data_IF_397569613444
#
_entry.id   IF_397569613444
#
_cell.length_a   1.000
_cell.length_b   1.000
_cell.length_c   1.000
_cell.angle_alpha   90.00
_cell.angle_beta   90.00
_cell.angle_gamma   90.00
#
_symmetry.space_group_name_H-M   'P 1'
#
loop_
_entity.id
_entity.type
_entity.pdbx_description
1 polymer ?
#
# COMPACT_ATOMS: atom_id res chain seq x y z
N UNK A 1 55.75 35.21 8.30
CA UNK A 1 54.28 35.26 8.47
C UNK A 1 53.45 35.18 7.53
N UNK A 2 51.98 34.21 7.52
CA UNK A 2 51.37 34.47 6.50
C UNK A 2 50.64 32.96 6.91
N UNK A 3 49.42 33.31 7.68
CA UNK A 3 48.44 31.76 7.85
C UNK A 3 47.17 32.00 7.16
N UNK A 4 47.24 30.90 6.60
CA UNK A 4 46.17 30.75 5.48
C UNK A 4 45.13 29.74 6.77
N UNK A 5 43.68 30.46 7.13
CA UNK A 5 42.70 30.57 7.32
C UNK A 5 42.10 29.63 6.91
N UNK A 6 42.08 28.06 6.58
CA UNK A 6 41.04 27.00 6.07
C UNK A 6 39.48 27.27 6.47
N UNK A 7 38.75 28.13 6.10
CA UNK A 7 37.48 27.68 6.68
C UNK A 7 36.89 26.58 5.93
N UNK A 8 36.50 25.60 6.95
CA UNK A 8 35.76 24.27 6.44
C UNK A 8 34.56 24.66 6.66
N UNK A 9 33.47 25.28 5.38
CA UNK A 9 32.08 25.27 5.75
C UNK A 9 32.02 23.62 5.48
N UNK A 10 31.06 22.78 6.62
CA UNK A 10 30.46 22.04 6.56
C UNK A 10 28.88 21.89 6.37
N UNK A 11 28.71 21.78 5.35
CA UNK A 11 27.75 21.91 4.66
C UNK A 11 26.60 20.71 5.55
N UNK A 12 25.96 20.75 6.15
CA UNK A 12 25.25 19.99 6.81
C UNK A 12 24.29 19.99 6.00
N UNK A 13 24.35 18.50 5.53
CA UNK A 13 22.98 17.84 5.07
C UNK A 13 21.90 17.42 5.88
N UNK A 14 20.78 18.74 5.40
CA UNK A 14 19.38 18.35 6.11
C UNK A 14 18.60 16.81 5.59
N UNK A 15 19.12 15.40 6.15
CA UNK A 15 18.66 14.59 5.87
C UNK A 15 17.01 14.45 6.28
N UNK A 16 16.19 14.91 5.61
CA UNK A 16 15.06 14.69 6.04
C UNK A 16 13.94 13.96 6.68
N UNK A 17 13.72 14.74 8.49
CA UNK A 17 13.89 14.05 8.96
C UNK A 17 12.32 13.25 9.56
N UNK A 18 11.87 12.78 8.02
CA UNK A 18 10.54 12.64 7.51
C UNK A 18 10.78 10.46 7.86
N UNK A 19 11.67 10.35 7.57
CA UNK A 19 11.63 8.63 8.12
C UNK A 19 12.53 8.08 9.44
N UNK A 20 11.95 9.58 10.27
CA UNK A 20 12.81 9.11 11.73
C UNK A 20 11.93 8.39 12.75
N UNK A 21 10.44 9.00 11.98
CA UNK A 21 9.46 8.24 12.85
C UNK A 21 8.52 6.97 12.39
N UNK A 22 8.54 6.00 11.51
CA UNK A 22 8.43 4.81 10.86
C UNK A 22 9.72 3.57 11.07
N UNK A 23 9.17 2.70 11.43
CA UNK A 23 10.20 0.97 11.38
C UNK A 23 10.70 1.22 10.30
N UNK A 24 10.95 -0.26 9.75
CA UNK A 24 10.75 -1.67 8.88
C UNK A 24 10.00 -2.59 9.15
N UNK A 25 9.45 -2.29 9.57
CA UNK A 25 7.79 -3.52 9.99
C UNK A 25 6.79 -4.37 8.92
N UNK A 26 7.06 -4.79 7.95
CA UNK A 26 5.73 -5.77 7.37
C UNK A 26 5.49 -7.12 7.92
N UNK A 27 4.57 -7.15 8.29
CA UNK A 27 4.06 -8.40 8.25
C UNK A 27 1.88 -9.18 7.55
N UNK A 28 2.06 -10.17 7.10
CA UNK A 28 0.99 -10.93 6.71
C UNK A 28 0.99 -11.74 7.30
N UNK A 29 -0.14 -12.40 7.77
CA UNK A 29 -0.99 -13.84 8.25
C UNK A 29 -1.97 -13.86 7.49
N UNK A 30 -2.27 -15.01 6.46
CA UNK A 30 -3.21 -15.87 5.91
C UNK A 30 -3.19 -16.66 6.25
N UNK A 31 -4.77 -17.06 7.22
CA UNK A 31 -5.13 -18.31 7.43
C UNK A 31 -3.97 -18.91 8.12
N UNK A 32 -3.52 -18.33 9.62
CA UNK A 32 -2.68 -18.13 10.34
C UNK A 32 -1.19 -18.48 9.94
N UNK A 33 -0.70 -18.70 8.62
CA UNK A 33 0.46 -18.65 8.04
C UNK A 33 0.96 -17.48 7.73
N UNK A 34 2.24 -17.07 7.54
CA UNK A 34 3.06 -16.20 7.50
C UNK A 34 3.10 -16.09 6.10
N UNK A 35 2.89 -14.67 5.53
CA UNK A 35 3.33 -14.55 3.98
C UNK A 35 4.17 -12.75 4.17
N UNK A 36 5.17 -13.64 3.35
CA UNK A 36 6.06 -12.84 2.93
C UNK A 36 5.68 -11.25 2.54
N UNK A 37 6.70 -10.33 3.32
CA UNK A 37 6.47 -9.04 2.37
C UNK A 37 7.23 -8.09 2.41
N UNK A 38 7.82 -7.83 1.16
CA UNK A 38 9.12 -6.99 1.12
C UNK A 38 9.29 -5.70 1.16
N UNK A 39 8.02 -4.88 0.76
CA UNK A 39 8.01 -3.54 0.52
C UNK A 39 6.32 -2.93 0.99
N UNK A 40 6.34 -1.61 1.59
CA UNK A 40 5.29 -0.87 1.59
C UNK A 40 5.18 -0.13 0.59
N UNK A 41 4.19 0.21 0.08
CA UNK A 41 3.25 1.22 -0.93
C UNK A 41 2.45 1.83 -0.93
N UNK A 42 1.88 2.78 -1.47
CA UNK A 42 0.62 3.44 -1.37
C UNK A 42 0.29 3.81 -2.69
N UNK A 43 -1.26 4.02 -3.08
CA UNK A 43 -1.70 4.66 -4.30
C UNK A 43 -3.01 5.60 -3.77
N UNK A 44 -2.47 7.04 -4.09
CA UNK A 44 -3.88 8.23 -3.51
C UNK A 44 -4.73 8.43 -4.72
N UNK A 45 -5.97 8.25 -4.04
CA UNK A 45 -6.98 9.37 -5.09
C UNK A 45 -6.41 10.77 -4.92
N UNK A 46 -5.72 11.15 -6.28
CA UNK A 46 -5.78 12.77 -6.44
C UNK A 46 -6.24 13.73 -6.70
N UNK A 47 -6.31 15.08 -6.68
CA UNK A 47 -7.13 16.10 -6.97
C UNK A 47 -6.18 15.78 -8.98
N UNK A 48 -6.78 16.72 -9.95
CA UNK A 48 -6.27 16.61 -11.37
C UNK A 48 -5.10 16.75 -11.34
N UNK A 49 -4.59 17.79 -10.27
CA UNK A 49 -3.15 18.08 -11.12
C UNK A 49 -2.25 17.42 -10.13
N UNK A 50 -2.61 15.90 -9.77
CA UNK A 50 -1.94 15.28 -9.12
C UNK A 50 -1.03 15.62 -8.03
N UNK A 51 -1.21 16.94 -7.44
CA UNK A 51 -0.40 17.84 -6.47
C UNK A 51 -1.11 17.07 -4.97
N UNK A 52 -2.19 17.10 -5.06
CA UNK A 52 -2.94 16.99 -3.12
C UNK A 52 -3.74 15.75 -3.26
N UNK A 53 -4.28 15.08 -1.93
CA UNK A 53 -5.04 13.99 -2.10
C UNK A 53 -6.05 15.15 -2.62
N UNK A 54 -7.47 13.92 -3.39
CA UNK A 54 -8.53 14.60 -3.85
C UNK A 54 -9.45 14.36 -2.44
N UNK A 55 -10.43 15.47 -2.13
CA UNK A 55 -11.40 14.97 -0.96
C UNK A 55 -13.04 14.91 -1.67
N UNK A 56 -13.10 13.36 -1.72
CA UNK A 56 -14.66 12.76 -2.07
C UNK A 56 -15.61 13.22 -1.23
N UNK A 57 -16.82 13.18 -1.79
CA UNK A 57 -18.06 13.49 -1.23
C UNK A 57 -18.93 12.44 0.11
N UNK A 58 -18.32 11.32 -0.45
CA UNK A 58 -17.98 10.33 0.61
C UNK A 58 -17.19 8.91 -0.24
N UNK A 59 -16.69 8.23 1.52
CA UNK A 59 -15.82 7.70 1.34
C UNK A 59 -15.99 6.10 1.11
N UNK A 60 -17.66 5.80 1.80
CA UNK A 60 -18.33 4.64 1.19
C UNK A 60 -19.12 4.40 -0.03
N UNK A 61 -19.16 5.47 -0.92
CA UNK A 61 -19.76 5.29 -2.56
C UNK A 61 -21.28 5.47 -2.10
N UNK A 62 -22.08 5.82 -1.32
CA UNK A 62 -23.48 6.18 -1.29
C UNK A 62 -23.79 4.84 -0.11
N UNK A 63 -22.73 3.75 -0.02
CA UNK A 63 -23.45 2.54 0.24
C UNK A 63 -24.06 2.15 1.82
N UNK A 64 -23.26 3.54 2.80
CA UNK A 64 -23.37 3.68 4.02
C UNK A 64 -24.97 4.47 4.11
N UNK A 65 -25.34 4.73 5.54
CA UNK A 65 -26.30 5.56 5.52
C UNK A 65 -26.28 7.24 5.46
N UNK A 66 -25.21 7.35 5.60
CA UNK A 66 -24.92 8.90 5.72
C UNK A 66 -23.53 8.76 4.57
N UNK A 67 -23.48 10.27 4.17
CA UNK A 67 -22.32 10.33 3.06
C UNK A 67 -21.22 10.78 4.26
N UNK A 68 -19.96 10.46 4.23
CA UNK A 68 -18.76 10.94 4.58
C UNK A 68 -17.92 11.33 4.10
N UNK A 69 -17.43 12.53 4.01
CA UNK A 69 -16.50 13.17 2.94
C UNK A 69 -15.11 12.86 3.58
N UNK A 70 -14.64 12.76 3.01
CA UNK A 70 -12.89 11.80 3.22
C UNK A 70 -11.86 12.12 1.87
N UNK A 71 -10.54 11.19 2.24
CA UNK A 71 -9.83 10.83 1.57
C UNK A 71 -9.79 9.34 1.34
N UNK A 72 -9.60 9.01 -0.07
CA UNK A 72 -9.09 7.18 -0.52
C UNK A 72 -7.79 6.98 -0.65
N UNK A 73 -7.32 5.96 -0.44
CA UNK A 73 -6.15 5.48 0.04
C UNK A 73 -5.96 3.85 -0.45
N UNK A 74 -5.31 3.72 -1.04
CA UNK A 74 -5.04 1.93 -1.31
C UNK A 74 -3.03 2.27 -0.82
N UNK A 75 -3.42 1.14 0.47
CA UNK A 75 -2.05 0.44 0.96
C UNK A 75 -1.17 -0.61 0.78
N UNK A 76 -0.62 -0.85 0.14
CA UNK A 76 -0.32 -2.28 -0.53
C UNK A 76 1.30 -2.65 0.15
N UNK A 77 0.81 -4.22 1.02
CA UNK A 77 2.07 -4.64 1.10
C UNK A 77 2.50 -5.61 0.20
N UNK A 78 3.37 -5.38 -0.50
CA UNK A 78 3.34 -6.71 -1.38
C UNK A 78 4.87 -6.88 -1.41
N UNK A 79 4.98 -8.38 -1.89
CA UNK A 79 6.37 -9.03 -2.06
C UNK A 79 6.41 -9.48 -3.57
N UNK A 80 7.78 -9.86 -3.82
CA UNK A 80 8.11 -10.08 -5.46
C UNK A 80 7.78 -11.73 -6.09
N UNK A 81 7.16 -11.99 -7.51
CA UNK A 81 7.22 -13.44 -7.47
C UNK A 81 8.30 -14.14 -7.51
N UNK A 82 8.59 -14.87 -7.03
CA UNK A 82 9.33 -16.11 -7.13
C UNK A 82 9.88 -16.54 -8.26
N UNK A 83 8.22 -16.92 -8.88
CA UNK A 83 8.56 -17.27 -10.26
C UNK A 83 9.02 -16.79 -11.41
N UNK A 84 9.72 -15.35 -10.76
CA UNK A 84 9.78 -13.90 -11.86
C UNK A 84 11.57 -14.23 -11.64
N UNK A 85 11.90 -14.05 -10.03
CA UNK A 85 13.40 -14.01 -9.67
C UNK A 85 14.02 -15.67 -10.17
N UNK A 86 13.80 -16.20 -10.48
CA UNK A 86 14.41 -17.65 -11.26
C UNK A 86 14.17 -18.22 -12.61
N UNK A 87 13.41 -17.09 -13.39
CA UNK A 87 13.41 -17.38 -14.69
C UNK A 87 14.63 -16.58 -15.47
N UNK A 88 15.89 -16.91 -16.33
CA UNK A 88 16.52 -16.34 -16.99
C UNK A 88 15.67 -15.33 -17.63
N UNK A 89 16.54 -14.52 -18.34
CA UNK A 89 15.87 -12.97 -18.74
C UNK A 89 15.89 -13.86 -20.57
N UNK A 90 14.77 -12.79 -21.39
CA UNK A 90 14.10 -13.55 -22.64
C UNK A 90 15.63 -13.70 -23.25
N UNK A 91 15.29 -14.15 -24.45
CA UNK A 91 16.10 -13.53 -25.55
C UNK A 91 16.37 -12.42 -26.01
N UNK A 92 17.47 -12.08 -26.40
CA UNK A 92 17.57 -10.43 -26.63
C UNK A 92 17.51 -9.82 -25.41
N UNK A 93 17.35 -10.21 -24.25
CA UNK A 93 17.81 -9.21 -23.15
C UNK A 93 18.90 -9.74 -21.79
N UNK A 94 19.43 -8.36 -21.50
CA UNK A 94 20.30 -8.80 -20.66
C UNK A 94 20.24 -8.23 -19.33
N UNK A 95 18.83 -8.15 -19.32
CA UNK A 95 18.35 -8.00 -17.42
C UNK A 95 17.30 -9.42 -17.46
N UNK A 96 17.91 -9.63 -15.61
CA UNK A 96 16.95 -10.44 -15.17
C UNK A 96 15.29 -9.63 -15.66
N UNK A 97 14.14 -10.77 -15.25
CA UNK A 97 12.78 -10.27 -15.97
C UNK A 97 12.68 -9.29 -14.70
N UNK A 98 11.53 -8.16 -15.20
CA UNK A 98 11.44 -7.29 -14.11
C UNK A 98 9.91 -7.48 -13.07
N UNK A 99 10.33 -7.86 -12.04
CA UNK A 99 9.56 -8.93 -11.05
C UNK A 99 8.38 -7.12 -10.47
N UNK A 100 8.74 -6.13 -11.03
CA UNK A 100 8.22 -5.46 -10.38
C UNK A 100 6.13 -4.82 -10.61
N UNK A 101 5.94 -5.85 -11.70
CA UNK A 101 4.49 -5.60 -12.07
C UNK A 101 3.71 -6.85 -11.75
N UNK A 102 4.14 -7.91 -10.54
CA UNK A 102 3.29 -8.80 -9.80
C UNK A 102 3.06 -8.81 -8.61
N UNK A 103 2.72 -7.94 -7.58
CA UNK A 103 2.69 -8.06 -6.61
C UNK A 103 1.73 -8.73 -6.18
N UNK A 104 2.54 -9.76 -5.38
CA UNK A 104 1.50 -10.08 -3.94
C UNK A 104 1.24 -9.88 -2.99
N UNK A 105 0.64 -10.23 -2.00
CA UNK A 105 0.80 -9.62 -0.92
C UNK A 105 -0.96 -8.89 -0.85
N UNK A 106 -0.87 -8.06 0.27
CA UNK A 106 -2.03 -7.20 0.31
C UNK A 106 -2.40 -5.81 -0.49
N UNK A 107 -3.50 -5.34 0.00
CA UNK A 107 -4.01 -4.57 -1.08
C UNK A 107 -5.11 -3.93 -0.15
N UNK A 108 -4.81 -2.58 0.42
CA UNK A 108 -5.50 -2.30 2.01
C UNK A 108 -6.05 -1.35 1.53
N UNK A 109 -8.03 -1.36 0.94
CA UNK A 109 -8.46 0.23 0.14
C UNK A 109 -9.10 0.74 1.32
N UNK A 110 -8.73 1.83 1.92
CA UNK A 110 -8.69 3.08 3.41
C UNK A 110 -9.72 4.21 2.80
N UNK A 111 -11.26 4.37 3.52
CA UNK A 111 -11.58 5.70 3.84
C UNK A 111 -11.07 6.74 4.92
N UNK A 112 -10.62 7.51 4.71
CA UNK A 112 -9.94 8.49 5.78
C UNK A 112 -11.49 9.87 6.00
N UNK A 113 -12.08 9.54 6.71
CA UNK A 113 -12.65 10.76 6.96
C UNK A 113 -12.41 11.78 7.50
N UNK A 114 -12.77 12.88 6.80
CA UNK A 114 -12.21 14.57 7.18
C UNK A 114 -13.29 15.32 7.93
N UNK A 115 -12.71 15.61 9.34
CA UNK A 115 -13.23 16.45 10.34
C UNK A 115 -12.34 17.65 10.52
N UNK A 116 -13.59 18.83 10.50
CA UNK A 116 -13.19 20.43 10.90
C UNK A 116 -11.37 20.20 10.09
N UNK A 117 -11.63 20.20 8.67
CA UNK A 117 -10.87 20.19 7.40
C UNK A 117 -9.03 19.64 7.70
N UNK A 118 -9.26 18.01 8.41
CA UNK A 118 -8.29 17.02 9.07
C UNK A 118 -8.53 15.86 9.09
N UNK A 119 -7.73 15.23 8.45
CA UNK A 119 -7.80 13.86 8.25
C UNK A 119 -8.21 12.89 9.54
N UNK A 120 -9.10 12.28 9.85
CA UNK A 120 -9.37 11.74 11.34
C UNK A 120 -8.87 9.90 11.20
N UNK A 121 -7.73 10.01 11.28
CA UNK A 121 -6.92 8.81 11.52
C UNK A 121 -7.92 7.94 12.25
N UNK A 122 -8.65 7.79 13.45
CA UNK A 122 -9.19 7.11 14.19
C UNK A 122 -10.37 6.56 13.76
N UNK A 123 -11.03 7.07 12.94
CA UNK A 123 -12.38 7.15 12.16
C UNK A 123 -12.25 6.26 11.07
N UNK A 124 -10.75 6.20 10.61
CA UNK A 124 -10.48 5.38 8.87
C UNK A 124 -11.08 4.17 9.07
N UNK A 125 -11.44 3.92 7.64
CA UNK A 125 -11.80 2.37 7.28
C UNK A 125 -11.37 1.62 6.62
N UNK A 126 -11.77 0.48 6.71
CA UNK A 126 -11.20 -0.38 5.48
C UNK A 126 -12.44 -0.52 5.18
N UNK A 127 -12.00 -0.29 3.34
CA UNK A 127 -13.65 0.01 2.06
C UNK A 127 -13.51 -1.44 1.33
N UNK A 128 -12.03 -1.84 1.23
CA UNK A 128 -12.05 -2.95 0.47
C UNK A 128 -10.77 -3.45 0.55
N UNK A 129 -10.93 -4.98 0.22
CA UNK A 129 -9.38 -5.31 0.84
C UNK A 129 -8.86 -6.57 -0.83
N UNK A 130 -7.76 -6.27 -1.18
CA UNK A 130 -7.28 -7.21 -2.10
C UNK A 130 -6.22 -7.94 -1.35
N UNK A 131 -6.43 -9.98 -1.35
CA UNK A 131 -5.38 -10.48 -0.75
C UNK A 131 -4.84 -11.39 -2.08
N UNK A 132 -3.67 -11.87 -2.58
CA UNK A 132 -3.08 -12.79 -3.27
C UNK A 132 -2.38 -13.93 -2.09
N UNK A 133 -3.20 -14.82 -1.93
CA UNK A 133 -2.11 -16.13 -0.91
C UNK A 133 -1.18 -16.78 -2.32
N UNK A 134 -0.29 -16.73 -2.17
CA UNK A 134 0.84 -17.38 -2.92
C UNK A 134 1.40 -19.24 -2.08
N UNK A 135 0.46 -19.53 -0.92
CA UNK A 135 1.00 -19.99 0.05
C UNK A 135 2.60 -19.94 0.49
N UNK A 136 3.54 -18.83 0.99
CA UNK A 136 4.54 -18.09 1.13
C UNK A 136 5.35 -18.51 0.06
N UNK A 137 5.23 -18.70 -1.21
CA UNK A 137 5.94 -18.77 -2.18
C UNK A 137 6.70 -20.33 -2.37
N UNK A 138 6.29 -21.36 -1.93
CA UNK A 138 6.65 -22.45 -1.71
C UNK A 138 5.60 -23.67 -2.61
N UNK A 139 4.71 -23.38 -3.52
CA UNK A 139 4.77 -23.81 -4.13
C UNK A 139 5.61 -23.98 -5.47
N UNK A 140 5.65 -25.60 -5.50
CA UNK A 140 6.05 -25.71 -6.73
C UNK A 140 6.30 -25.37 -8.59
N UNK A 141 6.83 -24.79 -8.91
CA UNK A 141 7.54 -24.04 -10.21
C UNK A 141 8.27 -24.76 -11.00
N UNK A 142 6.99 -24.49 -12.23
CA UNK A 142 7.79 -25.44 -13.55
C UNK A 142 8.03 -24.52 -14.70
N UNK A 143 9.21 -24.89 -15.21
CA UNK A 143 9.97 -24.56 -15.98
C UNK A 143 9.05 -23.36 -16.71
N UNK A 144 7.93 -24.41 -17.72
CA UNK A 144 6.93 -23.63 -18.65
C UNK A 144 6.04 -22.71 -18.14
N UNK A 145 5.81 -22.57 -16.32
CA UNK A 145 4.69 -21.62 -15.99
C UNK A 145 4.52 -20.47 -16.80
N UNK A 146 3.89 -19.81 -17.09
CA UNK A 146 3.83 -18.64 -17.82
C UNK A 146 4.21 -17.84 -16.47
N UNK A 147 5.00 -16.50 -16.43
CA UNK A 147 5.04 -15.27 -15.76
C UNK A 147 3.63 -14.67 -15.39
N UNK A 148 2.90 -15.09 -14.42
CA UNK A 148 1.47 -14.42 -14.53
C UNK A 148 1.89 -14.47 -12.74
N UNK A 149 0.67 -13.75 -11.86
CA UNK A 149 0.78 -13.54 -11.01
C UNK A 149 0.50 -15.06 -10.35
N UNK A 150 1.27 -15.97 -9.78
CA UNK A 150 0.36 -17.10 -9.13
C UNK A 150 0.31 -16.96 -7.59
N UNK A 151 -0.03 -17.72 -7.15
CA UNK A 151 -1.02 -16.74 -5.84
C UNK A 151 -2.84 -16.81 -6.42
N UNK A 152 -3.80 -17.52 -5.20
CA UNK A 152 -5.14 -17.13 -5.39
C UNK A 152 -5.78 -15.93 -4.57
N UNK A 153 -6.42 -15.41 -5.86
CA UNK A 153 -7.01 -14.08 -5.21
C UNK A 153 -7.95 -14.67 -4.64
N UNK A 154 -7.58 -14.12 -3.16
CA UNK A 154 -8.54 -14.68 -1.98
C UNK A 154 -10.09 -13.79 -2.01
N UNK A 155 -9.98 -13.07 -2.79
CA UNK A 155 -11.40 -11.79 -2.46
C UNK A 155 -12.24 -12.16 -4.37
N UNK A 156 -13.21 -12.64 -4.35
CA UNK A 156 -14.58 -12.81 -5.40
C UNK A 156 -15.49 -12.05 -5.22
N UNK A 157 -16.40 -12.01 -6.30
CA UNK A 157 -17.87 -10.70 -6.03
C UNK A 157 -18.66 -12.10 -4.91
N UNK A 158 -18.73 -12.84 -4.44
CA UNK A 158 -19.55 -13.83 -3.68
C UNK A 158 -18.48 -14.55 -2.02
N UNK A 159 -17.13 -13.76 -1.99
CA UNK A 159 -16.38 -14.24 -1.24
C UNK A 159 -16.99 -13.65 -0.14
N UNK A 160 -17.45 -13.99 1.23
CA UNK A 160 -17.84 -13.79 2.74
C UNK A 160 -16.86 -12.93 3.23
N UNK A 161 -17.19 -11.94 3.96
CA UNK A 161 -16.39 -11.05 4.68
C UNK A 161 -16.74 -10.71 5.78
N UNK A 162 -16.14 -10.89 6.97
CA UNK A 162 -16.35 -10.73 8.46
C UNK A 162 -15.35 -10.45 9.04
N UNK A 163 -14.93 -9.79 10.41
CA UNK A 163 -14.54 -9.59 11.49
C UNK A 163 -13.32 -8.22 11.26
N UNK A 164 -13.38 -7.30 9.79
CA UNK A 164 -13.19 -6.28 9.35
C UNK A 164 -12.58 -5.01 10.58
N UNK A 165 -11.60 -5.13 10.63
CA UNK A 165 -11.12 -3.98 11.70
C UNK A 165 -9.69 -3.31 10.64
N UNK A 166 -9.74 -2.16 10.93
CA UNK A 166 -8.60 -1.07 10.57
C UNK A 166 -8.41 -0.29 11.76
N UNK A 167 -6.74 0.22 11.81
CA UNK A 167 -6.48 1.18 12.72
C UNK A 167 -5.47 1.48 12.33
N UNK A 168 -5.38 2.93 12.26
CA UNK A 168 -3.70 3.93 11.69
C UNK A 168 -3.42 4.60 12.57
N UNK A 169 -2.33 4.25 13.36
CA UNK A 169 -1.87 5.24 14.12
C UNK A 169 -0.78 6.39 13.79
N UNK A 170 -0.36 6.45 12.75
CA UNK A 170 0.03 7.29 12.11
C UNK A 170 0.40 6.92 10.53
N UNK A 171 0.09 7.91 9.43
CA UNK A 171 0.44 8.32 8.12
C UNK A 171 0.74 9.78 7.96
N UNK A 172 1.51 9.57 7.14
CA UNK A 172 2.64 10.58 6.36
C UNK A 172 2.35 10.30 4.79
N UNK A 173 1.72 11.46 4.04
CA UNK A 173 1.92 11.42 2.67
C UNK A 173 3.40 12.38 2.45
N UNK A 174 4.38 11.25 1.53
CA UNK A 174 5.31 12.12 0.70
C UNK A 174 4.62 13.37 0.22
N UNK A 175 5.73 14.47 0.11
CA UNK A 175 5.47 16.22 -0.35
C UNK A 175 4.93 15.75 -2.21
N UNK A 176 3.69 15.41 -2.58
CA UNK A 176 2.36 15.41 -3.48
C UNK A 176 2.84 16.71 -4.71
N UNK A 177 3.12 17.78 -3.73
CA UNK A 177 3.23 18.99 -4.76
C UNK A 177 4.73 19.48 -5.69
N UNK A 178 5.65 18.46 -4.92
CA UNK A 178 7.17 18.86 -5.20
C UNK A 178 7.03 17.33 -6.49
N UNK A 179 6.04 16.23 -6.41
CA UNK A 179 6.02 15.23 -6.75
C UNK A 179 6.92 14.32 -6.38
N UNK A 180 6.79 14.07 -5.34
CA UNK A 180 7.89 12.90 -4.63
C UNK A 180 6.86 11.49 -4.94
N UNK A 181 7.91 10.74 -5.03
CA UNK A 181 6.95 9.78 -5.61
C UNK A 181 7.43 8.75 -4.66
N UNK A 182 8.17 8.53 -3.37
CA UNK A 182 9.05 7.53 -2.05
C UNK A 182 8.85 8.49 -0.96
N UNK A 183 9.10 8.31 0.28
CA UNK A 183 8.90 8.73 1.72
C UNK A 183 7.46 9.20 2.27
N UNK A 184 7.60 9.81 3.35
CA UNK A 184 6.15 9.57 4.14
C UNK A 184 6.06 8.24 4.89
N UNK A 185 5.23 7.90 5.08
CA UNK A 185 4.94 6.45 5.74
C UNK A 185 3.84 6.04 6.63
N UNK A 186 3.18 4.51 6.86
CA UNK A 186 2.28 4.62 7.76
C UNK A 186 2.32 3.58 8.67
N UNK A 187 1.63 3.58 9.91
CA UNK A 187 1.93 2.80 11.00
C UNK A 187 0.41 1.98 10.99
N UNK A 188 -0.13 0.90 10.37
CA UNK A 188 -1.04 0.48 10.63
C UNK A 188 -1.49 -0.97 11.11
N UNK A 189 -2.92 -0.99 11.48
CA UNK A 189 -2.88 -3.10 11.48
C UNK A 189 -4.68 -2.90 10.83
N UNK A 190 -4.74 -4.19 10.08
CA UNK A 190 -5.94 -4.35 9.84
C UNK A 190 -6.12 -5.92 9.54
N UNK A 191 -7.30 -6.34 9.81
CA UNK A 191 -7.51 -7.28 9.53
C UNK A 191 -9.22 -7.73 8.62
N UNK A 192 -9.36 -8.99 8.31
CA UNK A 192 -10.55 -9.54 7.58
C UNK A 192 -10.71 -11.01 8.09
N UNK A 193 -11.97 -11.51 8.11
CA UNK A 193 -12.38 -13.13 7.41
C UNK A 193 -12.55 -13.14 6.24
N UNK A 194 -12.17 -13.87 5.28
CA UNK A 194 -12.44 -14.32 3.72
C UNK A 194 -12.76 -15.26 3.78
N UNK A 195 -14.37 -15.81 3.90
CA UNK A 195 -14.67 -17.38 3.21
C UNK A 195 -14.23 -18.05 4.37
N UNK A 196 -14.30 -17.60 5.68
CA UNK A 196 -13.20 -18.39 7.05
C UNK A 196 -11.65 -18.25 7.27
N UNK A 197 -11.30 -17.90 6.36
CA UNK A 197 -9.70 -17.70 6.29
C UNK A 197 -9.28 -16.20 6.74
N UNK A 198 -8.45 -16.45 8.41
CA UNK A 198 -8.22 -14.85 9.03
C UNK A 198 -6.91 -14.28 7.93
N UNK A 199 -7.19 -12.92 7.87
CA UNK A 199 -6.21 -11.94 7.62
C UNK A 199 -6.02 -11.31 8.42
N UNK A 200 -4.69 -11.12 8.78
CA UNK A 200 -3.84 -9.96 9.73
C UNK A 200 -2.75 -9.59 8.89
N UNK A 201 -2.89 -7.96 8.76
CA UNK A 201 -1.45 -7.26 8.69
C UNK A 201 -0.85 -6.19 9.74
N UNK A 202 0.06 -6.38 9.85
CA UNK A 202 0.99 -5.09 10.42
C UNK A 202 1.94 -4.38 9.41
N UNK A 203 1.52 -2.90 9.44
CA UNK A 203 2.29 -2.50 8.39
C UNK A 203 3.46 -0.77 9.78
N UNK A 204 4.37 -1.24 9.76
CA UNK A 204 4.74 -0.13 10.16
C UNK A 204 6.25 0.74 9.65
N UNK A 205 6.41 1.12 8.52
CA UNK A 205 7.30 1.51 7.18
C UNK A 205 6.57 2.53 6.75
N UNK A 206 8.10 3.02 5.90
CA UNK A 206 8.04 4.16 5.03
C UNK A 206 7.36 3.65 3.55
N UNK A 207 6.66 4.75 2.81
CA UNK A 207 6.78 4.17 1.28
C UNK A 207 7.67 4.09 0.61
N UNK A 208 7.84 2.58 -0.25
CA UNK A 208 9.06 2.93 -1.13
C UNK A 208 8.81 3.10 -2.30
N UNK A 209 6.97 3.82 -2.47
CA UNK A 209 6.47 3.99 -3.76
C UNK A 209 5.08 4.53 -3.17
N UNK A 210 4.99 5.77 -3.54
CA UNK A 210 3.67 6.71 -4.07
C UNK A 210 2.84 6.72 -5.16
N UNK A 211 1.97 6.84 -5.37
CA UNK A 211 1.42 6.98 -6.29
C UNK A 211 0.19 7.20 -6.41
N UNK A 212 -0.34 8.14 -7.60
CA UNK A 212 -1.36 9.26 -8.04
C UNK A 212 -2.31 8.80 -8.69
N UNK A 213 -3.65 9.17 -8.48
CA UNK A 213 -4.77 8.52 -9.37
C UNK A 213 -5.64 9.67 -9.66
N UNK A 214 -5.66 10.47 -10.77
CA UNK A 214 -6.16 11.08 -11.38
C UNK A 214 -7.93 10.89 -10.77
N UNK A 215 -9.11 11.67 -10.44
CA UNK A 215 -10.25 11.45 -9.87
C UNK A 215 -11.18 10.99 -11.00
N UNK A 216 -10.76 10.41 -12.25
CA UNK A 216 -11.40 9.78 -13.05
C UNK A 216 -11.27 8.33 -12.46
N UNK A 217 -10.31 7.81 -12.34
CA UNK A 217 -9.46 6.71 -12.11
C UNK A 217 -9.74 6.08 -10.50
N UNK A 218 -11.08 6.28 -10.58
CA UNK A 218 -12.09 5.71 -9.00
C UNK A 218 -12.03 4.34 -8.82
N UNK A 219 -12.14 3.42 -10.09
CA UNK A 219 -12.53 2.54 -9.76
C UNK A 219 -11.74 1.02 -8.70
N UNK A 220 -10.13 1.72 -8.95
CA UNK A 220 -9.41 0.74 -7.91
C UNK A 220 -9.99 0.88 -6.37
N UNK A 221 -10.49 2.69 -5.71
CA UNK A 221 -11.15 2.78 -4.71
C UNK A 221 -12.66 2.74 -4.43
N UNK A 222 -13.27 1.90 -5.46
CA UNK A 222 -14.48 1.46 -4.79
C UNK A 222 -14.69 0.95 -3.74
N UNK A 223 -15.50 1.56 -2.61
CA UNK A 223 -16.08 0.87 -1.44
C UNK A 223 -16.90 -0.47 -2.08
N UNK A 224 -16.56 -1.58 -1.21
CA UNK A 224 -17.57 -3.02 -1.24
C UNK A 224 -18.28 -2.69 -0.01
N UNK A 225 -19.50 -3.09 -0.45
CA UNK A 225 -20.82 -3.41 0.26
C UNK A 225 -20.75 -4.03 1.61
N UNK A 226 -19.37 -5.06 1.55
CA UNK A 226 -19.65 -6.12 2.66
C UNK A 226 -18.29 -5.46 3.61
N UNK A 227 -17.81 -4.34 3.44
CA UNK A 227 -17.35 -3.70 4.05
C UNK A 227 -17.82 -2.10 4.96
N UNK A 228 -18.78 -1.76 4.34
CA UNK A 228 -19.28 -0.62 4.76
C UNK A 228 -20.85 -0.96 5.76
N UNK A 229 -21.35 -2.25 6.07
CA UNK A 229 -22.23 -2.42 7.16
C UNK A 229 -21.84 -2.33 8.54
#
# INVERSE_FOLDING_TARGET
MKRIGILTLAALAAIPAFAADFGHEQALTIDGKPAYLAETSARILANEDLTAPQLVEDIADGLGSKKIPGYKLMIMGRTYSVAAETKPPREGQTQWRDNTFIHRGVKLFVGIPVKNGKMDLAAARLINIGVVDDNGGAAPHDEGEKIRPVGKQLMSPDTKVENVKLNIAKLTFPNMKLGETSGGGVKLEASATLDGKPIQTKIDSTFSRFYSAKPAATRPFMADARFVK
#
